data_IF_846580495519
#
_entry.id   IF_846580495519
#
_cell.length_a   1.000
_cell.length_b   1.000
_cell.length_c   1.000
_cell.angle_alpha   90.00
_cell.angle_beta   90.00
_cell.angle_gamma   90.00
#
_symmetry.space_group_name_H-M   'P 1'
#
loop_
_entity.id
_entity.type
_entity.pdbx_description
1 polymer ?
#
# COMPACT_ATOMS: atom_id res chain seq x y z
N UNK A 1 21.67 -1.20 -12.55
CA UNK A 1 21.02 -2.42 -12.37
C UNK A 1 19.36 -2.67 -12.33
N UNK A 2 18.47 -3.01 -13.73
CA UNK A 2 17.40 -3.15 -13.62
C UNK A 2 16.74 -4.33 -12.76
N UNK A 3 16.28 -4.52 -11.11
CA UNK A 3 15.76 -5.75 -10.77
C UNK A 3 14.08 -5.75 -11.22
N UNK A 4 14.23 -6.86 -12.04
CA UNK A 4 13.26 -7.50 -12.34
C UNK A 4 12.31 -8.28 -11.51
N UNK A 5 11.09 -7.68 -10.62
CA UNK A 5 10.76 -8.33 -9.19
C UNK A 5 9.86 -9.49 -9.96
N UNK A 6 10.48 -10.33 -10.36
CA UNK A 6 9.57 -11.90 -10.61
C UNK A 6 9.17 -12.25 -9.23
N UNK A 7 9.28 -12.28 -7.98
CA UNK A 7 8.85 -12.82 -6.85
C UNK A 7 7.45 -13.03 -7.37
N UNK A 8 6.80 -14.31 -6.64
CA UNK A 8 5.09 -14.54 -6.19
C UNK A 8 5.07 -14.12 -5.18
N UNK A 9 5.37 -13.46 -4.32
CA UNK A 9 5.65 -13.08 -2.96
C UNK A 9 6.62 -12.44 -2.58
N UNK A 10 6.65 -11.47 -1.57
CA UNK A 10 7.60 -11.09 -0.27
C UNK A 10 7.66 -11.38 0.64
N UNK A 11 8.77 -11.85 1.36
CA UNK A 11 9.16 -12.63 2.40
C UNK A 11 9.66 -11.45 3.35
N UNK A 12 9.07 -12.13 5.13
CA UNK A 12 9.29 -11.09 6.23
C UNK A 12 9.79 -12.35 6.97
N UNK A 13 10.60 -12.55 8.01
CA UNK A 13 11.50 -13.79 8.74
C UNK A 13 11.42 -12.68 10.17
N UNK A 14 10.69 -13.33 11.20
CA UNK A 14 10.49 -12.27 12.55
C UNK A 14 10.73 -13.47 13.58
N UNK A 15 11.39 -12.99 14.47
CA UNK A 15 11.43 -13.98 15.70
C UNK A 15 10.79 -13.12 17.04
N UNK A 16 9.98 -13.47 17.59
CA UNK A 16 9.79 -12.67 19.14
C UNK A 16 9.99 -13.51 19.93
N UNK A 17 10.36 -13.56 21.15
CA UNK A 17 10.22 -14.03 22.37
C UNK A 17 8.92 -13.58 23.19
N UNK A 18 8.05 -14.70 23.67
CA UNK A 18 6.76 -14.36 24.18
C UNK A 18 5.96 -15.77 25.62
N UNK A 19 6.67 -15.11 26.34
CA UNK A 19 5.92 -15.85 27.68
C UNK A 19 7.25 -17.17 27.45
N UNK A 20 8.35 -16.42 27.73
CA UNK A 20 9.92 -17.66 27.76
C UNK A 20 9.69 -18.62 26.53
N UNK A 21 8.74 -18.76 25.85
CA UNK A 21 9.04 -19.56 24.03
C UNK A 21 9.47 -18.32 23.26
N UNK A 22 9.64 -19.27 22.09
CA UNK A 22 10.41 -18.56 20.99
C UNK A 22 9.33 -18.83 20.16
N UNK A 23 8.86 -17.96 19.38
CA UNK A 23 8.00 -17.63 17.96
C UNK A 23 8.67 -17.60 16.85
N UNK A 24 8.47 -18.08 15.94
CA UNK A 24 9.24 -18.08 14.71
C UNK A 24 8.07 -17.77 13.32
N UNK A 25 8.60 -16.59 12.81
CA UNK A 25 6.60 -16.55 11.93
C UNK A 25 7.95 -16.03 10.45
N UNK A 26 7.65 -16.49 9.77
CA UNK A 26 7.34 -16.64 8.53
C UNK A 26 6.31 -16.41 7.55
N UNK A 27 6.75 -15.11 7.23
CA UNK A 27 5.40 -14.50 6.96
C UNK A 27 5.72 -14.03 4.93
N UNK A 28 4.58 -14.69 3.99
CA UNK A 28 4.85 -14.20 3.06
C UNK A 28 3.17 -13.61 2.67
N UNK A 29 3.88 -12.06 2.22
CA UNK A 29 2.90 -11.01 1.20
C UNK A 29 2.61 -11.04 0.08
N UNK A 30 1.70 -11.63 -0.56
CA UNK A 30 1.55 -12.09 -1.06
C UNK A 30 0.93 -10.86 -2.71
N UNK A 31 1.41 -10.13 -3.86
CA UNK A 31 1.15 -9.14 -4.09
C UNK A 31 -0.31 -9.15 -4.57
N UNK A 32 -0.74 -7.73 -4.24
CA UNK A 32 -2.01 -7.64 -5.19
C UNK A 32 -2.40 -7.10 -6.60
N UNK A 33 -3.03 -7.66 -7.12
CA UNK A 33 -2.92 -7.62 -8.94
C UNK A 33 -3.70 -6.27 -9.15
N UNK A 34 -3.03 -5.21 -9.03
CA UNK A 34 -3.82 -3.92 -9.36
C UNK A 34 -3.29 -3.73 -11.58
N UNK A 35 -4.87 -4.53 -11.90
CA UNK A 35 -5.47 -4.67 -13.31
C UNK A 35 -5.63 -2.99 -13.32
N UNK A 36 -5.07 -2.32 -14.39
CA UNK A 36 -5.30 -0.95 -14.66
C UNK A 36 -5.58 -0.87 -16.26
N UNK A 37 -6.74 -0.30 -16.32
CA UNK A 37 -7.72 -0.50 -17.88
C UNK A 37 -6.08 -0.25 -18.71
N UNK A 38 -6.09 -1.51 -19.59
CA UNK A 38 -4.80 -1.05 -21.46
C UNK A 38 -3.36 -1.10 -20.75
N UNK A 39 -3.30 -1.45 -19.29
CA UNK A 39 -1.86 -1.57 -18.61
C UNK A 39 -1.59 -3.33 -18.04
N UNK A 40 -0.59 -3.67 -18.05
CA UNK A 40 -0.24 -5.04 -17.44
C UNK A 40 -0.12 -4.70 -16.11
N UNK A 41 -1.12 -6.19 -15.49
CA UNK A 41 -1.24 -5.90 -14.03
C UNK A 41 -0.04 -5.78 -13.16
N UNK A 42 -0.32 -4.72 -12.62
CA UNK A 42 1.21 -4.76 -11.78
C UNK A 42 1.49 -5.24 -10.48
N UNK A 43 2.40 -5.72 -9.54
CA UNK A 43 1.98 -6.54 -8.35
C UNK A 43 2.68 -5.40 -7.14
N UNK A 44 1.25 -4.60 -6.71
CA UNK A 44 1.98 -4.22 -6.17
C UNK A 44 1.81 -5.20 -4.26
N UNK A 45 3.03 -4.44 -3.32
CA UNK A 45 3.44 -5.17 -1.56
C UNK A 45 3.43 -4.26 -1.30
N UNK A 46 3.04 -2.61 -1.69
CA UNK A 46 3.26 -1.83 -0.53
C UNK A 46 1.58 -1.63 0.27
N UNK A 47 0.96 -2.23 0.23
CA UNK A 47 -0.24 -2.10 0.66
C UNK A 47 -0.09 -2.87 2.52
N UNK A 48 0.81 -2.99 2.84
CA UNK A 48 1.29 -3.30 4.30
C UNK A 48 1.70 -2.29 5.08
N UNK A 49 1.06 -1.27 5.90
CA UNK A 49 1.39 -0.36 6.88
C UNK A 49 2.00 -0.63 7.83
N UNK A 50 2.29 0.04 8.48
CA UNK A 50 3.53 -0.09 10.52
C UNK A 50 1.69 -0.74 10.80
N UNK A 51 0.59 0.06 10.99
CA UNK A 51 -0.80 0.06 11.37
C UNK A 51 -1.41 -1.54 11.23
N UNK A 52 -1.33 -1.90 9.88
CA UNK A 52 -2.04 -2.93 9.84
C UNK A 52 -0.98 -4.29 9.97
N UNK A 53 0.53 -3.94 10.31
CA UNK A 53 1.65 -4.93 10.91
C UNK A 53 1.17 -5.17 12.67
N UNK A 54 0.77 -3.92 12.90
CA UNK A 54 0.78 -3.78 14.38
C UNK A 54 -0.46 -4.47 15.06
N UNK A 55 -1.62 -4.29 14.29
CA UNK A 55 -2.93 -5.21 14.01
C UNK A 55 -2.76 -6.96 13.94
N UNK A 56 -1.61 -7.11 12.98
CA UNK A 56 -1.46 -8.16 12.59
C UNK A 56 -1.04 -9.23 13.98
N UNK A 57 0.32 -8.35 14.46
CA UNK A 57 0.97 -8.74 15.38
C UNK A 57 0.12 -9.21 16.55
N UNK A 58 -0.78 -8.71 16.70
CA UNK A 58 -1.94 -8.58 18.04
C UNK A 58 -2.69 -9.50 18.02
N UNK A 59 -3.05 -9.77 16.54
CA UNK A 59 -4.13 -10.82 16.23
C UNK A 59 -3.31 -12.75 16.17
N UNK A 60 -2.10 -12.19 16.08
CA UNK A 60 -1.55 -13.22 16.00
C UNK A 60 -0.69 -13.60 17.46
N UNK A 61 -1.11 -12.82 18.69
CA UNK A 61 -0.77 -12.94 20.18
C UNK A 61 -2.02 -13.64 20.59
N UNK A 62 -3.35 -12.89 20.22
CA UNK A 62 -4.37 -13.73 20.69
C UNK A 62 -4.54 -14.20 20.14
N UNK A 63 -4.22 -15.21 18.39
CA UNK A 63 -4.08 -16.42 18.59
C UNK A 63 -3.58 -17.22 19.31
N UNK A 64 -2.20 -17.35 19.80
CA UNK A 64 -1.02 -17.53 20.72
C UNK A 64 -1.67 -18.17 22.04
N UNK A 65 -2.05 -16.98 22.41
CA UNK A 65 -2.64 -17.02 24.07
C UNK A 65 -4.10 -17.78 24.05
N UNK A 66 -5.41 -17.84 22.93
CA UNK A 66 -6.06 -18.99 22.88
C UNK A 66 -5.45 -20.73 22.76
N UNK A 67 -4.36 -20.83 22.81
CA UNK A 67 -3.31 -22.22 23.06
C UNK A 67 -3.76 -22.71 24.34
N UNK A 68 -4.83 -23.56 24.97
CA UNK A 68 -5.00 -23.95 26.20
C UNK A 68 -4.00 -24.96 26.19
N UNK A 69 -3.43 -26.24 25.89
CA UNK A 69 -2.54 -27.14 25.58
C UNK A 69 -1.52 -27.15 24.40
N UNK A 70 -0.68 -26.26 24.70
CA UNK A 70 0.78 -25.83 23.77
C UNK A 70 1.16 -26.91 23.13
N UNK A 71 1.50 -28.03 23.83
CA UNK A 71 1.88 -29.28 23.07
C UNK A 71 1.48 -29.89 22.52
N UNK A 72 -0.10 -29.71 22.56
CA UNK A 72 -0.50 -31.05 21.44
C UNK A 72 -1.31 -29.63 20.94
N UNK A 73 -1.83 -28.51 20.41
CA UNK A 73 -2.21 -27.96 19.94
C UNK A 73 -1.64 -26.40 18.99
N UNK A 74 -0.57 -26.31 19.78
CA UNK A 74 0.21 -25.52 19.33
C UNK A 74 1.02 -25.70 17.52
N UNK A 75 1.47 -27.16 17.04
CA UNK A 75 2.19 -27.73 16.40
C UNK A 75 0.49 -27.56 15.18
N UNK A 76 -0.54 -28.31 16.01
CA UNK A 76 -1.51 -28.09 14.34
C UNK A 76 -2.05 -27.13 14.82
N UNK A 77 -1.72 -25.29 14.75
CA UNK A 77 -2.23 -23.83 14.36
C UNK A 77 -2.47 -24.16 12.47
N UNK A 78 -3.89 -24.18 12.02
CA UNK A 78 -3.97 -24.26 11.43
C UNK A 78 -5.59 -23.38 11.05
N UNK A 79 -5.26 -21.77 10.54
CA UNK A 79 -6.37 -20.83 10.78
C UNK A 79 -6.34 -20.28 9.91
N UNK A 80 -7.39 -19.35 10.00
CA UNK A 80 -7.55 -18.00 8.96
C UNK A 80 -8.02 -16.67 10.18
N UNK A 81 -7.37 -15.78 9.50
CA UNK A 81 -7.79 -14.80 10.21
C UNK A 81 -8.07 -13.37 9.29
N UNK A 82 -8.78 -12.62 9.74
CA UNK A 82 -9.12 -11.14 8.75
C UNK A 82 -8.71 -10.40 9.94
N UNK A 83 -7.39 -9.04 9.06
CA UNK A 83 -7.19 -8.11 9.95
C UNK A 83 -7.33 -7.22 8.73
N UNK A 84 -8.09 -6.10 9.06
CA UNK A 84 -8.68 -5.03 8.27
C UNK A 84 -9.04 -5.51 6.92
N UNK A 85 -8.02 -5.16 6.16
CA UNK A 85 -8.13 -6.02 4.46
C UNK A 85 -7.19 -6.93 4.04
N UNK A 86 -6.88 -7.76 5.23
CA UNK A 86 -6.16 -8.92 4.73
C UNK A 86 -6.88 -10.41 5.26
N UNK A 87 -6.57 -11.05 4.63
CA UNK A 87 -6.97 -12.84 5.00
C UNK A 87 -5.26 -13.08 5.30
N UNK A 88 -5.55 -13.52 6.16
CA UNK A 88 -4.24 -14.60 7.10
C UNK A 88 -4.15 -15.79 7.19
N UNK A 89 -3.64 -16.26 6.44
CA UNK A 89 -3.78 -18.00 6.97
C UNK A 89 -2.40 -17.84 7.88
N UNK A 90 -2.54 -18.50 8.82
CA UNK A 90 -1.57 -19.07 9.49
C UNK A 90 -1.77 -20.64 10.12
N UNK A 91 -0.16 -21.11 9.79
CA UNK A 91 -0.45 -22.69 9.88
C UNK A 91 1.28 -22.70 10.82
N UNK A 92 0.75 -23.60 11.54
CA UNK A 92 1.92 -24.28 12.49
C UNK A 92 2.60 -25.27 11.05
N UNK A 93 4.39 -25.12 11.44
CA UNK A 93 5.19 -25.68 9.85
C UNK A 93 6.55 -26.14 10.52
N UNK A 94 6.47 -27.50 10.89
CA UNK A 94 7.82 -27.46 11.13
C UNK A 94 8.82 -28.21 10.04
N UNK A 95 8.25 -27.96 9.23
CA UNK A 95 8.88 -28.03 7.77
C UNK A 95 10.14 -26.43 7.77
N UNK A 96 9.42 -25.72 8.11
CA UNK A 96 10.71 -24.09 8.03
C UNK A 96 11.49 -24.39 9.00
N UNK A 97 11.46 -25.32 10.14
CA UNK A 97 12.63 -25.26 11.07
C UNK A 97 13.84 -25.76 10.39
N UNK A 98 13.96 -26.69 10.10
CA UNK A 98 15.17 -27.20 9.05
C UNK A 98 15.41 -26.48 7.75
N UNK A 99 14.37 -25.76 7.06
CA UNK A 99 14.64 -24.84 5.87
C UNK A 99 15.30 -23.63 6.45
N UNK A 100 14.75 -23.11 8.15
CA UNK A 100 15.33 -21.95 8.57
C UNK A 100 16.18 -22.39 9.36
N UNK A 101 16.85 -23.42 9.71
CA UNK A 101 18.08 -23.61 10.13
C UNK A 101 19.60 -22.79 10.26
N UNK A 102 19.52 -22.25 9.06
CA UNK A 102 20.45 -22.07 7.79
C UNK A 102 20.52 -20.23 8.60
N UNK A 103 19.71 -20.06 8.77
CA UNK A 103 19.31 -18.44 8.92
C UNK A 103 19.57 -17.78 10.08
N UNK A 104 19.00 -19.06 11.44
CA UNK A 104 18.65 -18.98 12.84
C UNK A 104 19.43 -19.47 13.85
N UNK A 105 19.78 -19.39 14.61
CA UNK A 105 20.00 -19.55 15.81
C UNK A 105 19.58 -21.11 15.52
N UNK A 106 20.14 -22.46 16.57
CA UNK A 106 19.54 -23.67 17.01
C UNK A 106 18.60 -23.82 17.24
N UNK A 107 17.48 -24.56 17.29
CA UNK A 107 15.82 -24.69 16.94
C UNK A 107 15.80 -24.96 18.39
N UNK A 108 15.19 -25.04 19.38
CA UNK A 108 14.76 -25.60 21.04
C UNK A 108 13.23 -26.27 20.37
N UNK A 109 13.30 -27.67 20.86
CA UNK A 109 12.02 -28.71 20.81
C UNK A 109 10.87 -27.67 21.08
N UNK A 110 10.70 -26.83 22.25
CA UNK A 110 9.67 -25.86 22.72
C UNK A 110 9.17 -24.60 21.08
N UNK A 111 10.36 -24.30 20.61
CA UNK A 111 9.58 -23.32 19.66
C UNK A 111 8.93 -23.48 18.72
N UNK A 112 7.79 -22.54 18.36
CA UNK A 112 6.73 -22.51 17.70
C UNK A 112 6.82 -21.70 16.12
N UNK A 113 7.07 -22.85 14.91
CA UNK A 113 7.07 -22.12 13.57
C UNK A 113 6.10 -22.10 13.20
N UNK A 114 5.52 -20.62 12.83
CA UNK A 114 4.50 -20.50 11.97
C UNK A 114 4.79 -19.71 10.84
N UNK A 115 3.94 -19.90 9.96
CA UNK A 115 4.32 -19.71 8.33
C UNK A 115 2.43 -19.10 8.22
N UNK A 116 3.00 -17.44 7.87
CA UNK A 116 1.69 -16.59 7.34
C UNK A 116 1.75 -16.23 6.14
N UNK A 117 0.62 -16.28 5.31
CA UNK A 117 0.55 -15.77 4.09
C UNK A 117 -0.66 -14.99 3.94
N UNK A 118 -0.51 -13.86 3.44
CA UNK A 118 -1.21 -12.15 3.37
C UNK A 118 -1.48 -11.86 2.28
N UNK A 119 -2.84 -12.15 2.09
CA UNK A 119 -3.71 -11.82 0.96
C UNK A 119 -4.16 -10.82 1.08
N UNK A 120 -4.41 -9.73 0.64
CA UNK A 120 -4.95 -8.66 0.60
C UNK A 120 -6.49 -9.16 -0.32
N UNK A 121 -7.59 -8.63 0.77
CA UNK A 121 -8.51 -8.74 0.23
C UNK A 121 -9.31 -7.58 -0.66
N UNK A 122 -9.21 -7.55 -1.53
CA UNK A 122 -9.93 -6.74 -2.53
C UNK A 122 -11.47 -6.19 -1.46
N UNK A 123 -11.88 -5.11 -1.25
CA UNK A 123 -13.21 -5.39 -0.68
C UNK A 123 -14.20 -5.32 -1.91
N UNK A 124 -14.62 -6.48 -1.95
CA UNK A 124 -15.90 -6.65 -2.09
C UNK A 124 -17.03 -6.03 -1.06
N UNK A 125 -17.63 -4.95 -0.93
CA UNK A 125 -18.37 -4.22 -0.06
C UNK A 125 -19.63 -4.86 -0.40
N UNK A 126 -19.44 -6.66 0.37
CA UNK A 126 -21.20 -6.70 0.74
C UNK A 126 -21.51 -5.89 1.77
N UNK A 127 -21.91 -4.39 1.43
CA UNK A 127 -22.80 -3.92 2.17
C UNK A 127 -24.31 -4.26 1.05
N UNK A 128 -25.48 -4.33 2.22
CA UNK A 128 -26.78 -5.11 1.50
C UNK A 128 -27.07 -4.42 0.04
N UNK A 129 -27.29 -4.90 -0.68
CA UNK A 129 -27.53 -4.11 -2.11
C UNK A 129 -28.13 -3.01 -2.46
N UNK A 130 -27.82 -2.19 -1.80
CA UNK A 130 -28.42 -0.57 -2.59
C UNK A 130 -27.87 -0.82 -4.11
N UNK A 131 -28.99 -0.90 -4.51
CA UNK A 131 -28.97 -0.91 -6.45
C UNK A 131 -28.10 0.31 -6.04
N UNK A 132 -26.72 -0.02 -6.94
CA UNK A 132 -25.85 1.11 -7.23
C UNK A 132 -26.25 1.76 -8.39
N UNK A 133 -27.30 3.03 -7.71
CA UNK A 133 -27.36 3.83 -9.15
C UNK A 133 -26.05 3.97 -9.82
N UNK A 134 -26.10 3.93 -10.88
CA UNK A 134 -25.03 4.54 -11.37
C UNK A 134 -24.05 5.90 -11.18
N UNK A 135 -23.26 5.84 -10.67
CA UNK A 135 -22.20 6.83 -10.15
C UNK A 135 -22.69 7.88 -11.61
N UNK A 136 -22.89 9.22 -11.14
CA UNK A 136 -23.70 9.86 -12.14
C UNK A 136 -21.73 10.03 -13.04
N UNK A 137 -22.04 10.37 -13.72
CA UNK A 137 -20.58 10.36 -15.34
C UNK A 137 -19.74 10.86 -14.41
N UNK A 138 -18.40 10.97 -14.08
CA UNK A 138 -17.70 12.15 -13.66
C UNK A 138 -16.49 12.61 -14.92
N UNK A 139 -16.97 13.88 -15.65
CA UNK A 139 -15.91 14.48 -16.35
C UNK A 139 -14.42 14.38 -15.92
N UNK A 140 -13.52 13.00 -16.51
CA UNK A 140 -12.18 12.70 -16.29
C UNK A 140 -11.23 13.86 -16.13
N UNK A 141 -10.90 14.37 -15.02
CA UNK A 141 -9.79 15.09 -15.49
C UNK A 141 -8.70 14.52 -15.79
N UNK A 142 -7.60 14.77 -17.17
CA UNK A 142 -6.49 14.56 -17.61
C UNK A 142 -5.43 15.06 -17.78
N UNK A 143 -3.90 14.65 -17.43
CA UNK A 143 -2.93 15.23 -18.14
C UNK A 143 -2.34 15.15 -19.61
N UNK A 144 -2.91 14.28 -19.77
CA UNK A 144 -2.03 13.52 -20.77
C UNK A 144 -1.86 14.33 -22.44
N UNK A 145 -1.90 15.96 -22.26
CA UNK A 145 -1.51 16.74 -23.32
C UNK A 145 -0.96 17.24 -22.79
N UNK A 146 -0.59 17.59 -21.90
CA UNK A 146 1.08 18.09 -21.93
C UNK A 146 2.42 16.97 -21.59
N UNK A 147 3.18 17.78 -22.31
CA UNK A 147 4.45 17.10 -22.11
C UNK A 147 4.91 17.10 -20.94
N UNK A 148 6.77 15.96 -21.35
CA UNK A 148 7.44 16.36 -19.23
C UNK A 148 8.04 17.13 -19.39
N UNK A 149 8.39 18.16 -20.13
CA UNK A 149 9.30 19.55 -19.80
C UNK A 149 8.04 20.94 -19.32
N UNK A 150 6.93 20.91 -20.18
CA UNK A 150 5.86 21.69 -19.67
C UNK A 150 5.38 21.89 -18.34
N UNK A 151 5.03 19.90 -17.73
CA UNK A 151 5.47 19.26 -16.23
C UNK A 151 6.26 20.40 -15.08
N UNK A 152 7.69 19.22 -15.65
CA UNK A 152 8.56 20.19 -14.53
C UNK A 152 8.94 21.39 -14.56
N UNK A 153 8.88 21.94 -15.41
CA UNK A 153 8.82 23.31 -15.64
C UNK A 153 7.98 24.22 -14.68
N UNK A 154 6.75 23.69 -14.09
CA UNK A 154 5.67 24.20 -13.08
C UNK A 154 6.49 24.11 -11.93
N UNK A 155 7.53 23.54 -12.00
CA UNK A 155 8.17 23.01 -10.04
C UNK A 155 8.44 24.42 -9.62
N UNK A 156 9.10 25.42 -10.25
CA UNK A 156 9.79 26.21 -9.51
C UNK A 156 8.01 27.45 -9.19
N UNK A 157 7.30 27.42 -10.01
CA UNK A 157 5.83 27.62 -9.42
C UNK A 157 5.43 27.59 -8.23
N UNK A 158 5.36 26.16 -7.69
CA UNK A 158 4.72 25.71 -6.77
C UNK A 158 5.82 25.18 -5.62
N UNK A 159 7.05 25.69 -6.03
CA UNK A 159 8.20 25.50 -4.53
C UNK A 159 7.30 25.67 -3.40
N UNK A 160 7.40 26.98 -3.18
CA UNK A 160 7.07 27.41 -1.91
C UNK A 160 5.82 26.28 -0.93
N UNK A 161 5.06 25.48 -1.73
CA UNK A 161 3.93 25.47 -1.25
C UNK A 161 4.20 23.69 -1.16
N UNK A 162 5.16 23.34 -1.79
CA UNK A 162 6.33 22.16 -1.90
C UNK A 162 7.04 22.43 -0.62
N UNK A 163 7.97 23.59 -0.11
CA UNK A 163 8.67 23.58 1.36
C UNK A 163 8.27 23.81 2.44
N UNK A 164 6.49 24.30 2.22
CA UNK A 164 5.55 23.91 3.30
C UNK A 164 5.21 23.24 3.99
N UNK A 165 4.91 22.31 3.04
CA UNK A 165 4.65 20.57 3.32
C UNK A 165 5.97 19.99 4.10
N UNK A 166 6.95 20.01 2.90
CA UNK A 166 8.40 19.42 3.45
C UNK A 166 8.74 19.99 4.78
N UNK A 167 8.57 20.98 5.35
CA UNK A 167 8.67 21.64 6.42
C UNK A 167 7.43 21.24 7.45
N UNK A 168 6.34 21.11 7.61
CA UNK A 168 5.60 20.48 8.35
C UNK A 168 5.77 19.30 8.91
N UNK A 169 6.12 18.60 7.97
CA UNK A 169 6.73 16.80 7.82
C UNK A 169 7.53 16.32 8.75
N UNK A 170 9.02 17.23 8.67
CA UNK A 170 9.31 17.02 10.04
C UNK A 170 9.12 16.81 11.18
N UNK A 171 7.71 17.00 11.64
CA UNK A 171 7.05 17.00 12.89
C UNK A 171 5.95 15.79 12.55
N UNK A 172 5.50 15.78 11.50
CA UNK A 172 4.38 14.68 11.75
C UNK A 172 4.94 13.29 10.90
N UNK A 173 4.13 12.38 11.86
CA UNK A 173 4.53 10.53 11.26
C UNK A 173 3.60 10.54 10.76
N UNK A 174 2.38 11.00 10.17
CA UNK A 174 1.18 9.99 9.03
C UNK A 174 1.71 11.26 7.90
N UNK A 175 2.67 10.41 6.95
CA UNK A 175 2.94 10.98 5.70
C UNK A 175 1.79 10.03 4.27
N UNK A 176 1.18 9.79 5.10
CA UNK A 176 0.27 8.80 3.92
C UNK A 176 -1.03 9.29 3.00
N UNK A 177 -0.89 10.42 3.15
CA UNK A 177 -1.59 11.60 2.33
C UNK A 177 -1.72 12.86 2.54
N UNK A 178 -1.85 13.48 1.26
CA UNK A 178 -1.84 14.78 1.18
C UNK A 178 -3.47 15.11 0.93
N UNK A 179 -4.17 15.82 1.87
CA UNK A 179 -5.61 15.69 2.17
C UNK A 179 -6.32 14.78 1.79
N UNK A 180 -5.87 13.64 2.15
CA UNK A 180 -6.53 12.18 1.99
C UNK A 180 -6.91 11.95 0.64
N UNK A 181 -5.85 12.77 -0.12
CA UNK A 181 -5.39 12.13 -1.98
C UNK A 181 -3.95 11.64 -1.36
N UNK A 182 -3.89 10.13 -1.69
CA UNK A 182 -2.28 9.48 -1.70
C UNK A 182 -2.02 9.25 -3.19
N UNK A 183 -1.08 8.88 -3.73
CA UNK A 183 -0.38 8.62 -4.57
C UNK A 183 -1.29 7.50 -5.51
N UNK A 184 -2.44 6.43 -4.93
CA UNK A 184 -2.95 6.13 -5.86
C UNK A 184 -3.86 6.40 -6.61
N UNK A 185 -4.60 7.45 -5.92
CA UNK A 185 -5.66 8.48 -6.42
C UNK A 185 -4.95 9.38 -7.82
N UNK A 186 -3.98 9.77 -8.13
CA UNK A 186 -3.13 10.43 -8.85
C UNK A 186 -2.50 9.79 -9.89
N UNK A 187 -2.40 8.31 -9.75
CA UNK A 187 -1.36 8.07 -10.73
C UNK A 187 -2.00 7.33 -11.93
N UNK A 188 -3.40 7.85 -11.94
CA UNK A 188 -3.79 7.61 -13.74
C UNK A 188 -3.69 8.72 -14.65
N UNK A 189 -3.45 10.11 -13.68
CA UNK A 189 -3.81 11.21 -14.14
C UNK A 189 -2.58 11.88 -15.42
N UNK A 190 -1.42 11.46 -14.89
CA UNK A 190 -0.49 11.62 -16.01
C UNK A 190 -0.17 10.72 -16.23
N UNK A 191 1.02 10.51 -18.21
CA UNK A 191 1.66 9.38 -18.49
C UNK A 191 2.66 8.79 -17.16
N UNK A 192 3.23 7.62 -16.95
CA UNK A 192 4.09 7.03 -16.38
C UNK A 192 5.55 8.01 -16.72
N UNK A 193 5.78 7.63 -17.61
CA UNK A 193 7.34 8.53 -18.10
C UNK A 193 7.00 10.48 -17.15
N UNK A 194 6.06 11.11 -17.21
CA UNK A 194 5.96 12.23 -16.26
C UNK A 194 6.06 12.21 -15.01
N UNK A 195 5.14 10.84 -14.60
CA UNK A 195 5.34 11.00 -13.02
C UNK A 195 6.61 10.44 -12.53
N UNK A 196 7.51 9.69 -13.75
CA UNK A 196 9.14 9.38 -12.97
C UNK A 196 9.45 10.38 -12.93
N UNK A 197 9.74 11.35 -14.36
CA UNK A 197 10.17 12.84 -14.32
C UNK A 197 9.84 13.68 -12.91
N UNK A 198 8.45 13.98 -12.32
CA UNK A 198 8.66 14.33 -11.11
C UNK A 198 8.52 14.02 -9.87
N UNK A 199 9.02 12.66 -10.14
CA UNK A 199 8.91 12.08 -8.76
C UNK A 199 10.73 12.40 -8.68
N UNK A 200 11.13 12.03 -9.54
CA UNK A 200 13.29 12.45 -9.85
C UNK A 200 13.33 13.96 -9.29
N UNK A 201 12.73 14.21 -9.71
CA UNK A 201 12.97 15.80 -9.89
C UNK A 201 12.76 16.44 -7.83
N UNK A 202 11.39 15.87 -7.47
CA UNK A 202 11.50 15.83 -6.36
C UNK A 202 12.45 15.25 -4.98
N UNK A 203 12.81 13.98 -5.77
CA UNK A 203 13.69 13.03 -4.70
C UNK A 203 15.23 14.27 -4.86
N UNK A 204 15.30 14.62 -6.14
CA UNK A 204 16.76 15.32 -6.09
C UNK A 204 16.62 16.98 -5.24
N UNK A 205 15.56 16.97 -4.98
CA UNK A 205 15.43 18.53 -3.98
C UNK A 205 15.51 17.99 -2.45
N UNK A 206 14.28 17.32 -2.33
CA UNK A 206 13.77 17.20 -0.71
C UNK A 206 14.36 15.84 -0.12
N UNK A 207 14.93 14.93 -0.94
CA UNK A 207 15.69 13.53 -0.05
C UNK A 207 16.94 13.90 -0.25
N UNK A 208 17.32 14.60 -0.79
CA UNK A 208 19.12 15.16 -0.38
C UNK A 208 18.98 16.06 1.14
N UNK A 209 17.93 16.56 1.49
CA UNK A 209 18.20 17.43 2.47
C UNK A 209 17.70 17.16 3.89
N UNK A 210 16.85 15.89 3.68
CA UNK A 210 16.33 15.13 5.04
C UNK A 210 17.15 13.90 5.51
N UNK A 211 18.31 13.27 4.99
CA UNK A 211 18.96 12.36 5.66
C UNK A 211 18.28 11.04 6.17
N UNK A 212 16.84 10.53 5.88
CA UNK A 212 16.74 8.95 6.14
C UNK A 212 15.62 9.00 5.47
N UNK A 213 15.26 7.81 4.88
CA UNK A 213 13.96 7.31 3.96
C UNK A 213 13.28 8.10 3.72
N UNK A 214 12.74 9.34 3.73
CA UNK A 214 11.43 9.86 3.23
C UNK A 214 10.99 9.57 1.92
N UNK A 215 10.87 8.83 1.38
CA UNK A 215 10.61 7.88 -0.19
C UNK A 215 8.56 8.52 0.33
N UNK A 216 8.18 8.24 1.48
CA UNK A 216 6.79 8.53 1.59
C UNK A 216 6.30 10.30 1.37
N UNK A 217 6.84 10.80 1.51
CA UNK A 217 7.06 11.95 1.89
C UNK A 217 6.61 12.81 0.13
N UNK A 218 7.44 11.89 -0.91
CA UNK A 218 7.33 12.14 -2.43
C UNK A 218 6.04 11.97 -3.08
N UNK A 219 6.13 10.44 -2.30
CA UNK A 219 5.07 9.25 -3.17
C UNK A 219 3.69 10.49 -2.62
N UNK A 220 3.45 9.83 -1.31
CA UNK A 220 2.44 10.24 -0.78
C UNK A 220 1.44 11.76 -0.48
N UNK A 221 2.73 12.56 -0.46
CA UNK A 221 2.13 13.66 -0.38
C UNK A 221 2.71 14.83 -1.34
N UNK A 222 3.89 15.04 -1.76
CA UNK A 222 4.49 16.30 -2.73
C UNK A 222 4.13 15.58 -4.07
N UNK A 223 4.25 14.51 -4.64
CA UNK A 223 3.59 14.03 -5.75
C UNK A 223 2.01 14.33 -6.16
N UNK A 224 1.01 14.28 -4.93
CA UNK A 224 -0.01 14.56 -5.45
C UNK A 224 -0.40 15.61 -5.01
N UNK A 225 -0.07 16.60 -4.44
CA UNK A 225 -0.33 18.23 -4.29
C UNK A 225 0.49 18.68 -5.73
N UNK A 226 1.50 18.72 -6.26
CA UNK A 226 2.17 19.07 -7.63
C UNK A 226 0.85 18.27 -8.63
N UNK A 227 0.37 17.31 -8.83
CA UNK A 227 -0.82 17.12 -9.52
C UNK A 227 -2.31 17.86 -9.59
N UNK A 228 -2.61 18.24 -7.75
CA UNK A 228 -3.18 19.24 -7.61
C UNK A 228 -3.13 20.31 -8.51
N UNK A 229 -2.51 20.96 -8.26
CA UNK A 229 -1.89 22.27 -8.88
C UNK A 229 -1.63 22.09 -10.04
N UNK A 230 -1.33 21.23 -10.79
CA UNK A 230 -1.38 21.16 -12.32
C UNK A 230 -3.08 21.44 -12.82
N UNK A 231 -3.98 20.37 -12.50
CA UNK A 231 -5.22 20.41 -12.22
C UNK A 231 -5.93 21.58 -12.12
N UNK A 232 -5.57 22.56 -11.16
CA UNK A 232 -5.98 23.92 -10.61
C UNK A 232 -5.90 24.56 -11.96
N UNK A 233 -4.30 25.54 -12.23
CA UNK A 233 -4.16 26.27 -13.26
C UNK A 233 -4.09 25.19 -14.71
N UNK A 234 -4.74 23.90 -14.92
CA UNK A 234 -5.24 24.06 -16.50
C UNK A 234 -6.42 23.86 -16.43
N UNK A 235 -7.24 23.69 -15.40
CA UNK A 235 -8.84 23.15 -15.75
C UNK A 235 -9.65 24.55 -15.00
N UNK A 236 -8.77 25.86 -14.33
CA UNK A 236 -8.94 26.72 -13.30
C UNK A 236 -10.36 26.91 -12.41
N UNK A 237 -9.75 25.29 -11.76
CA UNK A 237 -10.41 24.68 -10.64
C UNK A 237 -9.95 25.71 -9.27
N UNK A 238 -10.77 25.56 -8.37
CA UNK A 238 -9.93 25.86 -6.90
C UNK A 238 -9.24 24.68 -6.22
N UNK A 239 -8.94 24.96 -5.46
CA UNK A 239 -8.56 23.39 -4.48
C UNK A 239 -9.57 22.71 -3.85
N UNK A 240 -10.55 23.18 -3.09
CA UNK A 240 -11.59 22.30 -2.95
C UNK A 240 -12.54 21.57 -4.17
N UNK A 241 -12.79 22.30 -5.31
CA UNK A 241 -12.89 21.83 -6.37
C UNK A 241 -11.96 20.82 -7.18
N UNK A 242 -11.21 20.90 -6.96
CA UNK A 242 -10.15 19.84 -8.28
C UNK A 242 -10.22 18.55 -6.20
N UNK A 243 -9.72 18.56 -5.44
CA UNK A 243 -10.13 17.86 -4.62
C UNK A 243 -11.73 17.38 -4.31
N UNK A 244 -12.61 17.54 -4.42
CA UNK A 244 -13.98 17.13 -4.95
C UNK A 244 -14.24 16.44 -6.09
N UNK A 245 -13.39 16.90 -7.26
CA UNK A 245 -13.27 16.60 -8.35
C UNK A 245 -12.42 15.27 -8.54
N UNK A 246 -11.59 15.01 -8.02
CA UNK A 246 -10.64 13.98 -7.45
C UNK A 246 -11.12 12.71 -6.74
N UNK A 247 -11.72 12.89 -6.05
CA UNK A 247 -12.73 11.73 -4.88
C UNK A 247 -13.70 11.14 -5.67
N UNK A 248 -14.41 12.09 -6.28
CA UNK A 248 -15.84 11.97 -7.51
C UNK A 248 -15.07 10.96 -8.59
N UNK A 249 -14.21 11.58 -9.41
CA UNK A 249 -13.56 10.67 -10.28
C UNK A 249 -12.99 9.03 -9.80
N UNK A 250 -12.56 8.65 -8.65
CA UNK A 250 -11.81 7.74 -8.13
C UNK A 250 -12.99 6.81 -7.78
N UNK A 251 -13.91 7.60 -6.85
CA UNK A 251 -15.31 6.63 -6.42
C UNK A 251 -15.61 5.98 -7.95
N UNK A 252 -15.93 6.99 -8.90
CA UNK A 252 -16.25 6.63 -10.46
C UNK A 252 -15.71 5.36 -10.92
N UNK A 253 -14.16 5.38 -10.87
CA UNK A 253 -13.59 4.49 -11.50
C UNK A 253 -13.53 3.70 -10.73
N UNK A 254 -13.64 3.31 -9.04
CA UNK A 254 -14.00 2.02 -8.36
C UNK A 254 -15.03 1.44 -8.73
N UNK A 255 -16.27 1.90 -8.96
CA UNK A 255 -17.48 1.64 -9.41
C UNK A 255 -17.61 0.76 -10.11
N UNK A 256 -17.05 1.68 -11.90
CA UNK A 256 -17.24 1.04 -12.71
C UNK A 256 -16.16 -0.29 -12.59
N UNK A 257 -14.98 -0.61 -12.10
CA UNK A 257 -14.02 -1.78 -11.69
C UNK A 257 -14.92 -2.53 -11.25
N UNK A 258 -15.85 -2.53 -10.39
CA UNK A 258 -16.88 -3.51 -9.37
C UNK A 258 -18.01 -3.74 -10.46
N UNK A 259 -18.66 -2.78 -11.34
CA UNK A 259 -19.56 -3.55 -12.15
C UNK A 259 -19.32 -4.43 -13.13
N UNK A 260 -18.01 -4.11 -13.75
CA UNK A 260 -17.14 -5.00 -14.87
C UNK A 260 -17.07 -6.33 -13.81
N UNK A 261 -16.39 -6.12 -13.25
CA UNK A 261 -16.17 -7.53 -12.31
C UNK A 261 -17.29 -8.81 -11.95
N UNK A 262 -18.54 -8.00 -11.98
CA UNK A 262 -19.70 -8.34 -11.93
C UNK A 262 -20.33 -9.20 -13.19
N UNK A 263 -19.94 -8.63 -14.11
CA UNK A 263 -20.82 -8.81 -15.92
C UNK A 263 -19.96 -9.87 -16.24
N UNK A 264 -18.77 -10.26 -15.68
CA UNK A 264 -18.05 -11.58 -16.29
C UNK A 264 -17.69 -12.27 -15.28
N UNK A 265 -18.45 -12.79 -14.10
CA UNK A 265 -18.64 -13.86 -13.05
C UNK A 265 -20.19 -14.60 -13.24
#
# INVERSE_FOLDING_TARGET
MPFKTSGKFRAVLQQYKYKERQIICFVKIVPQIVALYKLEPDKNYNWMSPNRWTKLESSIWNLVDSIGNWEKDAPNIQTELIVDHIKVKVCANNELRTQLEVLLPPAKDEDLYLELTLEYMSISTKEPQQVLAPAPEVKTLQLNDMNEEEVLNTFENYREHFDLVAGSCKYEFDISSYMSIGHTHVTHILSKYMREGMMNKLTEIYCKVFDVAYCPLVYDRLLPLWIIHLLMDKYKLSEDETLKQLADQFKYQSNLHTLNKNLFN
#
